data_IF_856298765548
#
_entry.id   IF_856298765548
#
_cell.length_a   1.000
_cell.length_b   1.000
_cell.length_c   1.000
_cell.angle_alpha   90.00
_cell.angle_beta   90.00
_cell.angle_gamma   90.00
#
_symmetry.space_group_name_H-M   'P 1'
#
loop_
_entity.id
_entity.type
_entity.pdbx_description
1 polymer ?
#
# COMPACT_ATOMS: atom_id res chain seq x y z
N UNK A 1 -15.83 -19.54 -19.87
CA UNK A 1 -14.85 -18.38 -18.79
C UNK A 1 -14.36 -17.79 -20.38
N UNK A 2 -14.29 -16.50 -20.66
CA UNK A 2 -13.42 -16.08 -21.52
C UNK A 2 -11.99 -15.79 -21.26
N UNK A 3 -11.27 -16.75 -21.64
CA UNK A 3 -9.42 -16.85 -21.34
C UNK A 3 -9.07 -16.56 -22.80
N UNK A 4 -8.45 -15.47 -22.97
CA UNK A 4 -7.64 -15.65 -23.83
C UNK A 4 -6.10 -15.53 -23.53
N UNK A 5 -5.19 -16.15 -24.44
CA UNK A 5 -3.81 -16.51 -23.75
C UNK A 5 -2.91 -15.60 -23.77
N UNK A 6 -3.02 -14.41 -23.99
CA UNK A 6 -2.80 -12.56 -23.93
C UNK A 6 -3.41 -12.00 -22.73
N UNK A 7 -4.73 -12.65 -22.34
CA UNK A 7 -5.53 -12.02 -21.22
C UNK A 7 -4.77 -12.24 -19.64
N UNK A 8 -4.96 -10.80 -19.01
CA UNK A 8 -4.71 -10.68 -17.78
C UNK A 8 -5.63 -11.72 -17.20
N UNK A 9 -5.08 -12.63 -16.37
CA UNK A 9 -5.73 -13.01 -15.45
C UNK A 9 -5.90 -12.54 -13.65
N UNK A 10 -5.59 -11.72 -13.70
CA UNK A 10 -4.36 -11.41 -12.57
C UNK A 10 -5.89 -10.24 -11.56
N UNK A 11 -6.27 -9.98 -10.60
CA UNK A 11 -6.81 -9.27 -10.30
C UNK A 11 -5.58 -7.78 -10.17
N UNK A 12 -6.60 -6.34 -10.38
CA UNK A 12 -5.49 -5.16 -10.61
C UNK A 12 -5.08 -4.77 -9.29
N UNK A 13 -5.91 -5.02 -8.32
CA UNK A 13 -5.63 -4.37 -6.99
C UNK A 13 -6.57 -5.08 -5.95
N UNK A 14 -6.22 -5.84 -4.86
CA UNK A 14 -6.91 -6.16 -3.51
C UNK A 14 -7.70 -4.74 -3.26
N UNK A 15 -7.47 -3.85 -2.99
CA UNK A 15 -7.96 -2.78 -2.49
C UNK A 15 -7.32 -1.36 -2.93
N UNK A 16 -8.41 -0.61 -3.81
CA UNK A 16 -8.68 0.45 -3.98
C UNK A 16 -9.33 1.14 -3.49
N UNK A 17 -9.03 2.36 -2.99
CA UNK A 17 -10.21 3.13 -2.33
C UNK A 17 -10.42 4.70 -3.31
N UNK A 18 -11.54 4.52 -3.82
CA UNK A 18 -12.29 5.64 -4.74
C UNK A 18 -12.87 6.68 -3.64
N UNK A 19 -12.36 7.66 -4.12
CA UNK A 19 -13.02 8.80 -4.13
C UNK A 19 -13.27 10.15 -4.88
N UNK A 20 -14.06 10.91 -5.61
CA UNK A 20 -13.97 11.50 -6.75
C UNK A 20 -15.34 12.77 -6.35
N UNK A 21 -14.98 13.79 -7.31
CA UNK A 21 -16.17 14.65 -6.84
C UNK A 21 -17.24 14.48 -7.52
N UNK A 22 -17.95 13.12 -8.03
CA UNK A 22 -19.08 12.80 -8.85
C UNK A 22 -19.94 12.73 -8.02
N UNK A 23 -19.62 12.94 -6.62
CA UNK A 23 -20.80 12.48 -5.53
C UNK A 23 -20.77 13.70 -4.21
N UNK A 24 -21.17 14.00 -3.28
CA UNK A 24 -20.72 14.51 -1.98
C UNK A 24 -20.55 13.52 -1.31
N UNK A 25 -19.41 13.79 -0.39
CA UNK A 25 -18.99 12.54 0.90
C UNK A 25 -18.85 13.74 1.68
N UNK A 26 -20.40 13.51 3.08
CA UNK A 26 -20.62 14.55 3.90
C UNK A 26 -19.59 14.09 5.08
N UNK A 27 -19.08 12.87 5.00
CA UNK A 27 -18.53 12.21 6.20
C UNK A 27 -16.79 11.96 5.62
N UNK A 28 -15.86 11.89 6.76
CA UNK A 28 -14.69 11.59 7.02
C UNK A 28 -14.61 10.02 6.75
N UNK A 29 -14.27 9.64 5.81
CA UNK A 29 -13.67 7.81 5.94
C UNK A 29 -13.05 7.77 6.36
N UNK A 30 -12.96 6.54 7.48
CA UNK A 30 -11.87 5.76 7.86
C UNK A 30 -12.49 4.60 8.62
N UNK A 31 -11.49 4.01 9.53
CA UNK A 31 -12.12 3.06 10.48
C UNK A 31 -12.01 1.72 9.44
N UNK A 32 -11.36 1.61 8.78
CA UNK A 32 -11.65 0.69 7.42
C UNK A 32 -10.79 -0.33 8.04
N UNK A 33 -11.33 -1.84 8.08
CA UNK A 33 -10.59 -3.36 8.86
C UNK A 33 -10.86 -3.89 7.72
N UNK A 34 -9.55 -4.72 7.35
CA UNK A 34 -9.08 -6.22 6.33
C UNK A 34 -8.85 -7.61 7.30
N UNK A 35 -9.55 -8.05 7.65
CA UNK A 35 -8.99 -9.07 8.84
C UNK A 35 -9.63 -10.64 8.11
N UNK A 36 -8.42 -11.32 8.77
CA UNK A 36 -8.71 -12.92 8.93
C UNK A 36 -9.19 -13.17 6.81
N UNK A 37 -7.98 -12.77 6.13
CA UNK A 37 -8.33 -13.83 4.59
C UNK A 37 -7.00 -14.08 4.23
N UNK A 38 -7.41 -14.56 2.93
CA UNK A 38 -6.20 -14.65 1.96
C UNK A 38 -6.16 -13.97 0.51
N UNK A 39 -5.40 -13.81 0.37
CA UNK A 39 -5.63 -12.61 -1.23
C UNK A 39 -4.66 -13.51 -2.47
N UNK A 40 -5.11 -14.10 -3.62
CA UNK A 40 -4.42 -14.85 -4.19
C UNK A 40 -4.27 -13.85 -5.35
N UNK A 41 -2.93 -13.72 -6.28
CA UNK A 41 -3.02 -13.45 -7.59
C UNK A 41 -3.24 -12.05 -8.13
N UNK A 42 -3.29 -11.26 -6.68
CA UNK A 42 -3.32 -9.45 -7.17
C UNK A 42 -1.92 -8.85 -7.89
N UNK A 43 -2.18 -8.06 -8.87
CA UNK A 43 -0.76 -6.94 -8.83
C UNK A 43 -0.90 -6.26 -7.90
N UNK A 44 -1.47 -5.50 -7.21
CA UNK A 44 -1.65 -4.57 -6.63
C UNK A 44 -2.38 -5.01 -5.27
N UNK A 45 -1.47 -5.20 -3.79
CA UNK A 45 -2.38 -5.00 -2.74
C UNK A 45 -2.87 -4.03 -2.31
N UNK A 46 -2.61 -2.71 -1.88
CA UNK A 46 -3.26 -1.66 -1.80
C UNK A 46 -2.96 -0.42 -2.95
N UNK A 47 -4.22 -0.07 -3.57
CA UNK A 47 -3.67 0.85 -4.41
C UNK A 47 -4.51 2.34 -3.29
N UNK A 48 -3.92 3.29 -2.89
CA UNK A 48 -3.93 4.28 -2.46
C UNK A 48 -3.08 5.97 -2.39
N UNK A 49 -3.91 6.11 -3.28
CA UNK A 49 -2.77 7.62 -3.93
C UNK A 49 -3.42 8.75 -4.82
N UNK A 50 -3.74 9.44 -3.21
CA UNK A 50 -4.60 10.90 -3.18
C UNK A 50 -3.15 12.31 -3.23
N UNK A 51 -2.17 11.31 -4.52
CA UNK A 51 -1.46 12.81 -4.96
C UNK A 51 -2.38 13.87 -5.81
N UNK A 52 -3.17 13.75 -6.04
CA UNK A 52 -4.03 14.35 -6.87
C UNK A 52 -3.44 14.24 -8.57
N UNK A 53 -2.92 13.61 -8.92
CA UNK A 53 -2.31 12.19 -10.60
C UNK A 53 -3.90 11.38 -11.07
N UNK A 54 -4.12 11.08 -9.99
CA UNK A 54 -5.47 9.95 -10.07
C UNK A 54 -6.61 10.66 -10.17
N UNK A 55 -7.31 10.67 -11.12
CA UNK A 55 -8.69 11.47 -11.25
C UNK A 55 -10.10 10.92 -10.53
N UNK A 56 -9.77 9.72 -9.76
CA UNK A 56 -10.28 8.59 -9.07
C UNK A 56 -10.09 8.89 -7.49
N UNK A 57 -8.87 9.17 -7.07
CA UNK A 57 -8.56 8.83 -5.56
C UNK A 57 -8.19 10.71 -5.37
N UNK A 58 -9.25 12.18 -5.45
CA UNK A 58 -8.57 13.15 -5.32
C UNK A 58 -9.64 13.87 -4.34
N UNK A 59 -11.43 13.58 -3.96
CA UNK A 59 -11.54 14.01 -2.95
C UNK A 59 -12.01 13.90 -1.76
N UNK A 60 -12.03 13.15 -0.83
CA UNK A 60 -11.85 12.80 0.41
C UNK A 60 -10.65 11.89 0.60
N UNK A 61 -9.99 11.70 1.40
CA UNK A 61 -9.13 10.09 1.73
C UNK A 61 -9.61 10.12 2.71
N UNK A 62 -9.06 8.37 2.79
CA UNK A 62 -9.48 7.93 4.53
C UNK A 62 -8.32 8.11 5.49
N UNK A 63 -8.73 8.48 6.87
CA UNK A 63 -7.83 8.83 7.68
C UNK A 63 -7.44 7.41 7.90
N UNK A 64 -7.81 6.19 8.17
CA UNK A 64 -7.20 4.83 8.54
C UNK A 64 -7.64 3.73 7.75
N UNK A 65 -6.20 2.78 7.52
CA UNK A 65 -6.60 1.52 7.22
C UNK A 65 -5.82 0.45 8.05
N UNK A 66 -6.52 -0.66 8.36
CA UNK A 66 -5.94 -1.24 9.15
C UNK A 66 -5.87 -3.00 8.10
N UNK A 67 -4.91 -4.18 8.00
CA UNK A 67 -4.72 -5.49 7.34
C UNK A 67 -4.09 -5.93 8.56
N UNK A 68 -4.93 -6.85 9.34
CA UNK A 68 -4.95 -8.27 9.85
C UNK A 68 -4.60 -9.60 10.07
N UNK A 69 -4.04 -10.11 10.20
CA UNK A 69 -3.77 -11.82 10.29
C UNK A 69 -4.23 -11.81 8.61
N UNK A 70 -3.40 -11.44 7.47
CA UNK A 70 -3.93 -11.58 6.40
C UNK A 70 -2.25 -12.35 6.08
N UNK A 71 -3.02 -13.06 4.94
CA UNK A 71 -2.20 -13.89 3.78
C UNK A 71 -1.92 -13.44 2.51
N UNK A 72 -0.79 -12.62 1.59
CA UNK A 72 -0.93 -12.10 0.77
C UNK A 72 0.03 -13.52 -0.21
N UNK A 73 -0.48 -13.94 -1.48
CA UNK A 73 0.12 -14.55 -2.21
C UNK A 73 0.23 -13.96 -3.73
N UNK A 74 1.47 -13.83 -4.18
CA UNK A 74 1.46 -13.89 -5.64
C UNK A 74 0.83 -12.32 -5.72
N UNK A 75 1.90 -11.56 -4.99
CA UNK A 75 1.47 -9.88 -4.92
C UNK A 75 3.29 -9.33 -5.79
N UNK A 76 2.40 -8.59 -6.80
CA UNK A 76 3.87 -7.91 -7.45
C UNK A 76 3.95 -6.21 -7.17
N UNK A 77 3.37 -5.61 -6.92
CA UNK A 77 2.99 -4.42 -6.53
C UNK A 77 2.06 -4.11 -5.13
N UNK A 78 3.34 -4.05 -4.12
CA UNK A 78 2.88 -3.86 -2.87
C UNK A 78 1.71 -3.01 -2.38
N UNK A 79 2.41 -2.16 -1.80
CA UNK A 79 1.81 -0.57 -1.47
C UNK A 79 2.46 0.37 -1.82
N UNK A 80 1.11 1.51 -2.55
CA UNK A 80 1.24 2.70 -2.06
C UNK A 80 0.28 3.21 -1.60
N UNK A 81 0.77 4.18 -0.69
CA UNK A 81 0.00 4.88 0.57
C UNK A 81 0.50 6.53 0.09
N UNK A 82 -0.52 7.39 -0.47
CA UNK A 82 -0.04 8.32 -0.28
C UNK A 82 -1.89 9.44 0.39
N UNK A 83 -1.60 10.14 1.13
CA UNK A 83 -2.56 11.26 1.84
C UNK A 83 -2.16 12.48 1.21
N UNK A 84 -2.91 13.29 1.51
CA UNK A 84 -3.00 14.56 0.98
C UNK A 84 -1.88 15.63 2.38
N UNK A 85 -1.54 16.62 2.07
CA UNK A 85 -1.03 17.45 3.02
C UNK A 85 -1.74 17.92 4.33
N UNK A 86 -3.29 17.92 3.83
CA UNK A 86 -4.30 17.54 5.10
C UNK A 86 -4.75 16.91 6.04
N UNK A 87 -4.92 15.62 5.03
CA UNK A 87 -5.80 14.48 5.64
C UNK A 87 -4.33 13.46 5.36
N UNK A 88 -3.84 13.22 6.26
CA UNK A 88 -2.80 12.18 6.59
C UNK A 88 -3.23 11.19 6.79
N UNK A 89 -3.07 9.68 6.25
CA UNK A 89 -3.37 8.96 6.15
C UNK A 89 -2.05 7.87 7.38
N UNK A 90 -3.08 6.95 7.89
CA UNK A 90 -2.81 5.98 8.87
C UNK A 90 -2.70 4.81 7.90
N UNK A 91 -2.32 3.75 8.41
CA UNK A 91 -1.55 2.39 7.97
C UNK A 91 -0.83 1.75 9.06
N UNK A 92 -2.49 0.20 9.87
CA UNK A 92 -2.05 -0.65 10.31
C UNK A 92 -1.83 -2.10 9.71
N UNK A 93 -0.41 -2.48 9.64
CA UNK A 93 -0.20 -3.94 9.25
C UNK A 93 -0.18 -4.61 10.52
N UNK A 94 -1.19 -6.25 10.57
CA UNK A 94 -0.32 -6.56 12.10
C UNK A 94 -0.32 -8.28 11.50
N UNK A 95 0.16 -8.90 11.92
CA UNK A 95 0.06 -10.95 11.73
C UNK A 95 0.19 -11.13 10.26
N UNK A 96 1.05 -10.25 9.14
CA UNK A 96 0.96 -10.62 7.88
C UNK A 96 1.70 -11.73 7.21
N UNK A 97 1.61 -12.52 6.29
CA UNK A 97 2.11 -13.09 5.60
C UNK A 97 2.13 -12.86 4.09
N UNK A 98 3.37 -12.42 3.49
CA UNK A 98 3.33 -12.09 2.09
C UNK A 98 4.38 -12.91 1.23
N UNK A 99 4.05 -13.40 0.13
CA UNK A 99 4.93 -14.27 -1.22
C UNK A 99 4.60 -13.07 -2.27
N UNK A 100 5.88 -12.87 -2.60
CA UNK A 100 6.10 -11.56 -3.39
C UNK A 100 5.94 -13.17 -5.08
N UNK A 101 4.98 -11.91 -6.21
CA UNK A 101 5.81 -13.06 -7.26
C UNK A 101 6.37 -13.32 -8.01
N UNK A 102 6.62 -14.33 -8.26
CA UNK A 102 7.89 -14.61 -9.33
C UNK A 102 8.23 -13.89 -10.42
N UNK A 103 9.66 -13.23 -10.54
CA UNK A 103 9.98 -11.85 -11.07
C UNK A 103 9.58 -10.73 -10.53
N UNK A 104 8.54 -10.64 -10.01
CA UNK A 104 8.52 -8.98 -9.44
C UNK A 104 9.47 -8.32 -9.16
N UNK A 105 9.82 -7.72 -9.73
CA UNK A 105 10.88 -6.03 -9.48
C UNK A 105 10.23 -5.00 -8.76
N UNK A 106 10.67 -4.34 -7.51
CA UNK A 106 10.40 -3.31 -7.08
C UNK A 106 11.17 -3.27 -5.83
N UNK A 107 11.41 -1.44 -6.21
CA UNK A 107 12.27 -1.48 -5.32
C UNK A 107 12.20 -1.11 -3.98
N UNK A 108 10.72 -1.17 -3.28
CA UNK A 108 10.31 -1.30 -1.69
C UNK A 108 8.80 -1.69 -1.70
N UNK A 109 8.79 -1.95 -0.68
CA UNK A 109 7.24 -2.44 0.12
C UNK A 109 6.07 -1.54 -0.24
N UNK A 110 6.14 -0.74 0.94
CA UNK A 110 5.61 0.68 0.82
C UNK A 110 5.96 2.16 0.20
N UNK A 111 5.37 2.40 -0.75
CA UNK A 111 5.87 3.83 -1.35
C UNK A 111 4.70 4.53 -0.37
N UNK A 112 5.47 5.59 0.33
CA UNK A 112 4.52 5.98 1.75
C UNK A 112 4.76 8.05 1.39
N UNK A 113 3.45 8.75 1.29
CA UNK A 113 3.73 10.13 1.12
C UNK A 113 2.38 10.82 1.99
N UNK A 114 2.54 11.47 2.57
CA UNK A 114 1.37 12.21 3.53
C UNK A 114 0.43 11.38 4.65
N UNK A 115 1.36 10.41 5.02
CA UNK A 115 1.15 9.69 6.44
C UNK A 115 1.19 10.36 7.81
N UNK A 116 0.55 9.92 8.70
CA UNK A 116 0.57 10.37 10.23
C UNK A 116 1.28 9.00 11.04
N UNK A 117 0.96 8.08 10.27
CA UNK A 117 1.51 6.40 11.02
C UNK A 117 1.08 5.37 9.85
N UNK A 118 2.86 5.01 10.24
CA UNK A 118 2.51 3.48 9.59
C UNK A 118 3.29 2.75 11.13
N UNK A 119 2.34 1.34 10.29
CA UNK A 119 2.69 0.33 11.98
C UNK A 119 2.94 -0.70 11.21
N UNK A 120 3.87 -1.55 11.37
CA UNK A 120 3.74 -3.28 10.95
C UNK A 120 4.35 -4.18 12.41
N UNK A 121 3.67 -5.00 12.24
CA UNK A 121 3.84 -5.80 13.62
C UNK A 121 3.59 -7.19 12.81
N UNK A 122 4.96 -8.20 13.34
CA UNK A 122 4.40 -9.65 13.06
C UNK A 122 4.45 -9.68 11.22
N UNK A 123 5.30 -8.94 10.50
CA UNK A 123 5.19 -9.63 9.11
C UNK A 123 6.51 -10.74 8.56
N UNK A 124 6.27 -11.81 7.88
CA UNK A 124 6.56 -12.31 7.07
C UNK A 124 6.60 -12.25 5.66
N UNK A 125 7.93 -12.23 4.73
CA UNK A 125 7.44 -11.50 3.47
C UNK A 125 8.64 -12.72 2.76
N UNK A 126 8.19 -13.49 1.51
CA UNK A 126 8.78 -14.32 1.23
C UNK A 126 9.08 -13.49 -0.41
N UNK A 127 10.43 -13.39 -1.14
CA UNK A 127 10.71 -13.60 -2.49
C UNK A 127 10.49 -11.90 -2.80
N UNK A 128 11.19 -11.11 -1.42
CA UNK A 128 11.42 -9.51 -1.67
C UNK A 128 12.53 -9.67 -1.63
N UNK A 129 13.16 -8.50 -2.85
CA UNK A 129 14.92 -8.47 -2.76
C UNK A 129 14.85 -7.00 -2.93
N UNK A 130 14.22 -5.59 -2.93
CA UNK A 130 13.68 -4.73 -2.84
C UNK A 130 14.77 -4.27 -1.44
N UNK A 131 15.29 -2.61 -1.75
CA UNK A 131 15.89 -1.84 -1.35
C UNK A 131 15.66 -2.04 -0.14
N UNK A 132 14.58 -1.49 0.57
CA UNK A 132 13.72 -0.74 1.99
C UNK A 132 12.12 -1.46 2.18
N UNK A 133 11.76 -1.42 3.44
CA UNK A 133 10.36 -1.72 3.62
C UNK A 133 9.82 -0.56 3.24
N UNK A 134 9.78 0.82 3.79
CA UNK A 134 9.28 1.74 3.32
C UNK A 134 10.25 3.31 2.60
N UNK A 135 9.91 3.54 1.69
CA UNK A 135 10.11 4.31 1.15
C UNK A 135 9.12 5.64 1.34
N UNK A 136 9.66 6.38 1.86
CA UNK A 136 9.09 7.85 2.80
C UNK A 136 9.31 9.10 2.16
N UNK A 137 8.11 9.89 1.49
CA UNK A 137 8.45 11.26 1.61
C UNK A 137 7.58 11.69 2.54
N UNK A 138 7.89 11.89 4.04
CA UNK A 138 7.21 12.42 5.12
C UNK A 138 7.18 12.51 6.43
N UNK A 139 7.40 13.04 7.03
CA UNK A 139 7.66 13.26 8.62
C UNK A 139 6.51 12.63 9.95
N UNK A 140 5.83 11.41 9.23
CA UNK A 140 4.74 10.94 9.94
C UNK A 140 5.97 9.75 10.48
N UNK A 141 4.98 9.26 11.88
CA UNK A 141 5.40 7.93 12.53
C UNK A 141 5.83 6.77 11.85
N UNK A 142 6.85 6.15 11.81
CA UNK A 142 6.85 4.60 11.55
C UNK A 142 7.78 3.92 12.10
N UNK A 143 6.57 2.63 12.56
CA UNK A 143 7.13 1.48 13.36
C UNK A 143 7.40 0.38 12.74
N UNK A 144 7.95 -0.45 12.87
CA UNK A 144 8.61 -1.84 12.19
C UNK A 144 8.64 -2.70 13.27
N UNK A 145 8.13 -3.44 13.55
CA UNK A 145 8.34 -4.56 14.50
C UNK A 145 8.61 -6.02 14.24
N UNK A 146 9.02 -6.76 14.61
CA UNK A 146 8.94 -8.40 14.27
C UNK A 146 9.32 -8.66 12.11
N UNK A 147 9.31 -8.28 11.88
CA UNK A 147 9.79 -8.38 10.92
C UNK A 147 10.69 -9.42 10.46
N UNK A 148 10.82 -10.46 9.07
CA UNK A 148 11.23 -11.40 8.62
C UNK A 148 11.49 -11.83 7.35
N UNK A 149 12.21 -12.65 6.63
CA UNK A 149 12.22 -12.84 5.10
C UNK A 149 12.82 -12.10 4.20
N UNK A 150 13.89 -11.23 4.89
CA UNK A 150 14.20 -10.37 4.19
C UNK A 150 15.92 -10.69 3.85
N UNK A 151 16.02 -10.33 2.70
CA UNK A 151 17.29 -11.25 2.53
C UNK A 151 18.74 -9.47 1.73
N UNK A 152 17.89 -8.59 0.88
CA UNK A 152 18.40 -7.71 0.57
C UNK A 152 18.29 -6.44 0.89
N UNK A 153 17.55 -6.04 1.97
CA UNK A 153 16.87 -5.02 2.42
C UNK A 153 18.50 -3.88 2.85
N UNK A 154 18.46 -2.62 2.23
CA UNK A 154 19.57 -1.79 2.44
C UNK A 154 19.26 -0.91 4.04
N UNK A 155 17.59 -0.47 3.84
CA UNK A 155 17.10 0.07 5.51
C UNK A 155 15.70 -0.37 5.48
N UNK A 156 14.78 -0.60 6.84
CA UNK A 156 13.68 -0.60 7.36
C UNK A 156 12.92 0.70 6.42
N UNK A 157 13.50 1.87 6.56
CA UNK A 157 12.97 2.81 6.09
C UNK A 157 13.74 3.71 5.30
N UNK A 158 13.66 4.14 4.14
CA UNK A 158 14.17 5.54 3.04
C UNK A 158 13.66 6.55 3.13
N UNK A 159 14.29 7.39 3.92
CA UNK A 159 13.89 8.96 2.88
C UNK A 159 13.78 9.36 1.89
N UNK A 160 13.08 9.90 1.15
CA UNK A 160 13.55 10.59 -0.27
C UNK A 160 12.76 11.93 -0.24
N UNK A 161 13.62 12.22 -1.24
CA UNK A 161 13.18 14.05 -2.20
C UNK A 161 12.47 13.54 -3.60
N UNK A 162 12.40 12.07 -4.10
CA UNK A 162 11.80 12.03 -5.32
C UNK A 162 10.37 12.77 -5.27
N UNK A 163 10.22 13.09 -6.72
CA UNK A 163 8.93 13.91 -6.71
C UNK A 163 8.32 12.82 -7.20
N UNK A 164 7.44 12.50 -5.97
CA UNK A 164 6.06 11.88 -6.24
C UNK A 164 5.17 13.33 -7.33
N UNK A 165 4.49 12.46 -7.95
CA UNK A 165 3.55 13.21 -8.94
C UNK A 165 2.12 13.88 -7.67
N UNK A 166 2.92 14.45 -7.09
CA UNK A 166 1.93 15.19 -5.91
C UNK A 166 1.18 16.71 -6.23
N UNK A 167 0.24 16.69 -7.35
CA UNK A 167 -0.30 17.51 -7.19
C UNK A 167 -1.30 18.27 -6.03
N UNK A 168 -1.33 19.56 -5.97
CA UNK A 168 -1.84 20.44 -4.87
C UNK A 168 -3.33 20.20 -5.11
N UNK A 169 -4.02 19.24 -4.21
CA UNK A 169 -6.16 19.00 -4.42
C UNK A 169 -5.85 19.97 -3.61
#
# INVERSE_FOLDING_TARGET
MATSENARNNMLSFFTYYADYSVPIPEEPGNIVIEDCEICGADRFLHYNFSGNETWQRYRPLRDITFKNIKVIDVSMPLTLYGTETNKVELIMKNMSVRMRKGASVSEFIRACNYERISIDEMSIEGFDGECIVKSKGNGNIEIKNINGLSNIKAYVLQTEEDFIIEKI
#
